data_IF_252557853718
#
_entry.id   IF_252557853718
#
_cell.length_a   1.000
_cell.length_b   1.000
_cell.length_c   1.000
_cell.angle_alpha   90.00
_cell.angle_beta   90.00
_cell.angle_gamma   90.00
#
_symmetry.space_group_name_H-M   'P 1'
#
loop_
_entity.id
_entity.type
_entity.pdbx_description
1 polymer ?
#
# COMPACT_ATOMS: atom_id res chain seq x y z
N UNK A 1 0.83 0.39 -18.19
CA UNK A 1 0.24 -0.59 -17.07
C UNK A 1 1.10 -2.22 -17.91
N UNK A 2 0.69 -3.37 -16.60
CA UNK A 2 1.19 -4.65 -17.56
C UNK A 2 -0.28 -5.09 -18.24
N UNK A 3 -0.55 -4.65 -19.24
CA UNK A 3 -1.67 -5.19 -19.66
C UNK A 3 -2.45 -6.37 -19.78
N UNK A 4 -1.17 -7.22 -20.32
CA UNK A 4 -1.43 -8.66 -20.37
C UNK A 4 -0.87 -9.73 -19.07
N UNK A 5 -1.04 -8.99 -17.88
CA UNK A 5 -0.87 -9.68 -16.78
C UNK A 5 -2.07 -9.84 -15.66
N UNK A 6 -2.55 -10.92 -15.12
CA UNK A 6 -3.67 -11.08 -14.28
C UNK A 6 -3.34 -11.41 -12.55
N UNK A 7 -2.97 -10.75 -11.65
CA UNK A 7 -2.98 -11.66 -10.49
C UNK A 7 -4.08 -12.48 -9.91
N UNK A 8 -4.27 -13.55 -9.63
CA UNK A 8 -5.37 -14.72 -8.87
C UNK A 8 -4.49 -15.40 -7.65
N UNK A 9 -5.61 -14.87 -6.34
CA UNK A 9 -5.52 -15.75 -5.25
C UNK A 9 -5.23 -17.23 -5.51
N UNK A 10 -4.55 -18.07 -5.10
CA UNK A 10 -4.69 -19.71 -4.89
C UNK A 10 -5.11 -19.77 -4.00
N UNK A 11 -6.86 -20.16 -3.88
CA UNK A 11 -7.44 -20.36 -2.76
C UNK A 11 -6.26 -21.68 -1.39
N UNK A 12 -6.32 -21.56 -0.05
CA UNK A 12 -5.73 -22.42 0.35
C UNK A 12 -7.12 -23.58 0.49
N UNK A 13 -6.37 -24.76 1.15
CA UNK A 13 -7.19 -25.89 1.02
C UNK A 13 -8.15 -25.20 2.17
N UNK A 14 -9.31 -26.18 2.12
CA UNK A 14 -10.62 -25.49 3.38
C UNK A 14 -9.90 -25.36 4.40
N UNK A 15 -10.24 -23.46 4.84
CA UNK A 15 -9.55 -23.53 5.84
C UNK A 15 -10.89 -22.81 6.89
N UNK A 16 -10.92 -23.08 7.83
CA UNK A 16 -12.21 -22.19 8.26
C UNK A 16 -12.05 -21.02 8.99
N UNK A 17 -10.45 -20.53 9.04
CA UNK A 17 -10.04 -19.70 9.44
C UNK A 17 -9.58 -18.73 8.51
N UNK A 18 -9.15 -17.55 8.48
CA UNK A 18 -8.66 -16.48 7.73
C UNK A 18 -7.21 -17.07 7.59
N UNK A 19 -6.72 -16.66 6.10
CA UNK A 19 -5.30 -17.27 5.95
C UNK A 19 -5.02 -15.76 5.40
N UNK A 20 -3.66 -15.43 6.34
CA UNK A 20 -3.36 -14.54 6.23
C UNK A 20 -2.29 -14.18 5.19
N UNK A 21 -1.49 -15.07 4.69
CA UNK A 21 -0.13 -15.41 3.60
C UNK A 21 -0.75 -16.89 3.07
N UNK A 22 -1.14 -16.47 1.48
CA UNK A 22 -1.36 -17.64 0.62
C UNK A 22 -0.01 -17.40 -0.43
N UNK A 23 -0.06 -18.25 -1.48
CA UNK A 23 -0.37 -17.88 -2.93
C UNK A 23 -0.62 -17.01 -3.69
N UNK A 24 0.02 -16.64 -4.37
CA UNK A 24 -0.74 -15.78 -5.86
C UNK A 24 -0.15 -16.25 -6.96
N UNK A 25 -0.56 -16.36 -7.60
CA UNK A 25 -0.03 -16.64 -9.49
C UNK A 25 -0.42 -15.34 -10.18
N UNK A 26 0.56 -14.83 -10.62
CA UNK A 26 0.86 -14.08 -12.08
C UNK A 26 0.88 -14.70 -12.98
N UNK A 27 -0.60 -14.45 -13.89
CA UNK A 27 -0.34 -15.46 -15.29
C UNK A 27 -0.45 -14.09 -16.47
N UNK A 28 0.76 -14.77 -17.43
CA UNK A 28 1.08 -13.84 -18.91
C UNK A 28 -0.37 -14.25 -19.41
N UNK A 29 -1.45 -13.29 -20.29
CA UNK A 29 -2.62 -13.57 -20.46
C UNK A 29 -2.43 -14.07 -22.11
N UNK A 30 -1.71 -13.97 -22.45
CA UNK A 30 -1.17 -14.38 -24.33
C UNK A 30 -0.94 -15.45 -24.14
N UNK A 31 -0.34 -16.19 -23.43
CA UNK A 31 -0.16 -17.90 -23.61
C UNK A 31 -0.57 -18.77 -22.07
N UNK A 32 -1.17 -18.05 -21.03
CA UNK A 32 -1.61 -18.47 -19.73
C UNK A 32 -0.47 -19.44 -19.14
N UNK A 33 0.70 -18.86 -19.27
CA UNK A 33 2.08 -19.32 -18.51
C UNK A 33 1.43 -18.34 -17.12
N UNK A 34 1.87 -19.13 -16.05
CA UNK A 34 2.12 -18.18 -14.61
C UNK A 34 3.50 -18.85 -13.82
N UNK A 35 3.80 -17.11 -12.65
CA UNK A 35 4.45 -17.93 -11.60
C UNK A 35 3.83 -17.98 -10.75
N UNK A 36 4.61 -18.60 -9.80
CA UNK A 36 3.46 -18.37 -8.00
C UNK A 36 4.21 -17.76 -6.90
N UNK A 37 3.84 -16.80 -6.59
CA UNK A 37 4.46 -15.95 -5.75
C UNK A 37 3.99 -16.56 -4.28
N UNK A 38 4.83 -17.22 -3.30
CA UNK A 38 4.18 -18.08 -2.01
C UNK A 38 4.54 -17.11 -1.05
N UNK A 39 3.47 -17.16 0.19
CA UNK A 39 3.76 -16.49 1.63
C UNK A 39 3.73 -14.99 1.58
N UNK A 40 2.55 -14.52 0.51
CA UNK A 40 2.48 -13.50 0.52
C UNK A 40 0.46 -13.02 0.75
N UNK A 41 0.73 -11.67 1.01
CA UNK A 41 -0.77 -11.49 1.48
C UNK A 41 -1.38 -10.69 0.15
N UNK A 42 -0.78 -10.23 -0.67
CA UNK A 42 -1.03 -9.41 -1.61
C UNK A 42 -0.14 -9.37 -2.97
N UNK A 43 -0.78 -9.69 -4.21
CA UNK A 43 0.34 -8.76 -5.13
C UNK A 43 -0.25 -7.68 -6.22
N UNK A 44 1.30 -6.40 -6.14
CA UNK A 44 0.16 -5.28 -7.16
C UNK A 44 1.06 -5.03 -8.20
N UNK A 45 0.50 -5.91 -10.09
CA UNK A 45 1.45 -5.53 -10.44
C UNK A 45 1.84 -3.73 -11.18
N UNK A 46 2.90 -3.96 -11.24
CA UNK A 46 3.27 -2.30 -11.76
C UNK A 46 3.67 -2.65 -13.23
N UNK A 47 4.19 -1.37 -13.42
CA UNK A 47 4.37 -1.49 -15.52
C UNK A 47 5.77 -2.24 -15.48
N UNK A 48 5.85 -2.70 -16.70
CA UNK A 48 7.23 -3.45 -17.32
C UNK A 48 7.30 -4.20 -16.54
N UNK A 49 6.65 -5.21 -16.40
CA UNK A 49 7.14 -6.84 -15.89
C UNK A 49 6.87 -6.83 -14.15
N UNK A 50 6.90 -5.73 -13.63
CA UNK A 50 7.11 -5.83 -12.30
C UNK A 50 6.16 -5.83 -11.42
N UNK A 51 6.16 -6.05 -10.21
CA UNK A 51 5.01 -6.34 -9.23
C UNK A 51 5.69 -6.52 -7.44
N UNK A 52 4.90 -5.50 -6.81
CA UNK A 52 5.43 -5.91 -5.38
C UNK A 52 4.38 -6.92 -4.65
N UNK A 53 5.13 -7.70 -4.23
CA UNK A 53 4.34 -8.73 -3.23
C UNK A 53 4.27 -8.31 -1.92
N UNK A 54 3.40 -7.97 -0.75
CA UNK A 54 3.32 -8.22 1.14
C UNK A 54 3.88 -9.38 1.15
N UNK A 55 4.72 -9.58 1.66
CA UNK A 55 5.21 -10.66 2.64
C UNK A 55 4.98 -10.65 3.76
N UNK A 56 5.29 -11.72 4.34
CA UNK A 56 5.05 -11.91 5.75
C UNK A 56 5.98 -11.02 6.68
N UNK A 57 7.35 -11.05 6.30
CA UNK A 57 8.11 -10.06 6.46
C UNK A 57 8.58 -8.35 5.85
N UNK A 58 7.54 -8.44 4.64
CA UNK A 58 7.18 -6.68 4.57
C UNK A 58 7.12 -6.86 3.22
N UNK A 59 7.41 -5.38 2.25
CA UNK A 59 7.24 -5.43 1.42
C UNK A 59 7.94 -5.48 0.18
N UNK A 60 7.59 -6.44 -1.17
CA UNK A 60 8.67 -6.76 -1.59
C UNK A 60 8.49 -6.36 -3.12
N UNK A 61 9.80 -5.20 -3.53
CA UNK A 61 9.51 -5.18 -5.30
C UNK A 61 10.42 -6.21 -5.79
N UNK A 62 9.75 -7.09 -6.68
CA UNK A 62 10.44 -7.15 -8.17
C UNK A 62 10.46 -6.97 -9.20
N UNK A 63 11.76 -7.06 -9.96
CA UNK A 63 11.82 -6.75 -11.08
C UNK A 63 12.97 -7.82 -11.91
N UNK A 64 12.54 -8.32 -12.77
CA UNK A 64 12.98 -9.81 -13.21
C UNK A 64 13.33 -10.75 -12.19
N UNK A 65 14.90 -10.93 -11.88
CA UNK A 65 15.15 -11.56 -10.83
C UNK A 65 15.32 -10.48 -9.87
N UNK A 66 15.68 -9.56 -9.84
CA UNK A 66 15.76 -8.31 -8.94
C UNK A 66 14.57 -8.65 -7.79
N UNK A 67 15.16 -8.53 -6.70
CA UNK A 67 13.64 -8.71 -5.14
C UNK A 67 14.48 -7.12 -3.87
N UNK A 68 13.67 -6.48 -4.19
CA UNK A 68 14.36 -5.22 -3.26
C UNK A 68 13.37 -5.04 -2.29
N UNK A 69 13.70 -5.42 -0.99
CA UNK A 69 12.62 -4.99 0.23
C UNK A 69 12.56 -3.68 0.21
N UNK A 70 11.33 -2.88 0.39
CA UNK A 70 10.84 -1.60 0.58
C UNK A 70 10.72 -1.39 1.73
N UNK A 71 10.00 -2.12 2.69
CA UNK A 71 9.83 -2.05 4.04
C UNK A 71 9.57 -3.16 4.99
N UNK A 72 9.05 -3.19 6.15
CA UNK A 72 9.04 -4.17 6.98
C UNK A 72 7.13 -4.30 6.91
N UNK A 73 7.59 -5.81 7.41
CA UNK A 73 5.89 -5.96 8.11
C UNK A 73 4.79 -4.91 8.43
N UNK A 74 3.60 -4.91 7.58
CA UNK A 74 2.43 -4.06 8.01
C UNK A 74 2.94 -3.03 7.52
N UNK A 75 3.28 -2.54 6.11
CA UNK A 75 3.22 -1.78 5.16
C UNK A 75 2.46 -2.52 4.04
N UNK A 76 1.70 -2.11 3.14
CA UNK A 76 1.03 -1.41 1.99
C UNK A 76 1.31 -0.98 1.17
N UNK A 77 0.57 -1.09 -0.10
CA UNK A 77 1.09 -0.43 -1.43
C UNK A 77 -0.58 0.11 -1.97
N UNK A 78 -0.99 1.53 -1.49
CA UNK A 78 -2.08 1.93 -2.13
C UNK A 78 -2.25 2.30 -3.22
N UNK A 79 -1.21 2.51 -3.82
CA UNK A 79 -0.62 3.73 -5.06
C UNK A 79 0.37 3.14 -5.67
N UNK A 80 0.24 3.03 -7.01
CA UNK A 80 1.82 3.18 -8.09
C UNK A 80 1.79 4.27 -9.08
N UNK A 81 2.53 4.84 -9.66
CA UNK A 81 2.76 5.32 -11.11
C UNK A 81 3.77 4.67 -12.07
N UNK A 82 4.18 5.25 -13.39
CA UNK A 82 4.96 5.31 -13.86
C UNK A 82 6.25 5.19 -13.61
N UNK A 83 6.68 6.30 -12.42
CA UNK A 83 7.44 6.60 -11.76
C UNK A 83 7.71 6.25 -10.47
N UNK A 84 6.58 5.99 -9.88
CA UNK A 84 6.97 6.10 -8.03
C UNK A 84 6.02 4.51 -7.58
N UNK A 85 6.49 4.40 -6.43
CA UNK A 85 5.74 3.14 -5.61
C UNK A 85 5.50 3.67 -4.23
N UNK A 86 4.13 4.07 -3.90
CA UNK A 86 3.73 4.38 -2.58
C UNK A 86 3.55 3.74 -1.40
N UNK A 87 4.22 3.30 -0.80
CA UNK A 87 4.12 2.51 0.61
C UNK A 87 3.52 3.22 1.79
N UNK A 88 2.50 2.99 2.21
CA UNK A 88 1.75 3.38 3.52
C UNK A 88 2.02 2.10 4.40
N UNK A 89 1.99 2.65 5.91
CA UNK A 89 2.47 1.97 7.13
C UNK A 89 0.97 1.10 7.96
N UNK A 90 -0.02 1.82 7.52
CA UNK A 90 -1.68 1.70 7.88
C UNK A 90 -1.52 0.22 8.98
N UNK A 91 -1.01 -0.66 8.18
CA UNK A 91 -1.34 -2.08 9.33
C UNK A 91 -0.62 -2.39 10.08
N UNK A 92 0.96 -1.95 10.10
CA UNK A 92 1.75 -1.65 11.17
C UNK A 92 1.19 -0.94 12.22
N UNK A 93 0.52 0.17 11.91
CA UNK A 93 0.36 1.26 12.78
C UNK A 93 -0.45 0.14 13.61
N UNK A 94 -1.82 -0.43 13.37
CA UNK A 94 -3.05 -1.29 13.84
C UNK A 94 -2.24 -2.28 14.57
N UNK A 95 -1.45 -2.44 13.95
CA UNK A 95 -0.50 -4.11 14.95
C UNK A 95 -0.27 -3.59 16.24
N UNK A 96 0.42 -2.23 16.00
CA UNK A 96 1.63 -1.68 17.27
C UNK A 96 0.39 -1.11 18.17
N UNK A 97 -0.99 -0.30 17.77
CA UNK A 97 -2.15 0.21 18.29
C UNK A 97 -2.78 -1.59 19.15
N UNK A 98 -2.94 -2.26 19.21
CA UNK A 98 -3.62 -3.62 19.20
C UNK A 98 -2.81 -4.05 20.46
N UNK A 99 -1.44 -3.89 20.17
CA UNK A 99 -0.30 -5.04 20.67
C UNK A 99 0.28 -3.95 22.12
N UNK A 100 0.28 -2.76 21.88
CA UNK A 100 0.52 -1.76 22.94
C UNK A 100 -0.38 -1.06 23.49
N UNK A 101 -1.69 -1.35 23.68
CA UNK A 101 -2.85 -0.86 24.59
C UNK A 101 -3.29 0.21 24.00
N UNK A 102 -3.45 0.66 22.49
CA UNK A 102 -3.88 1.93 22.05
C UNK A 102 -2.53 2.60 21.44
N UNK A 103 -1.72 2.56 22.45
CA UNK A 103 -0.49 3.58 21.73
C UNK A 103 -0.91 4.15 19.70
N UNK A 104 -0.43 5.12 19.87
CA UNK A 104 -0.79 5.67 18.35
C UNK A 104 0.70 6.41 18.06
N UNK A 105 1.18 5.27 16.76
CA UNK A 105 2.58 5.92 16.02
C UNK A 105 2.39 6.68 14.96
N UNK A 106 2.79 7.22 14.34
CA UNK A 106 3.09 8.07 13.40
C UNK A 106 2.74 7.64 11.70
N UNK A 107 1.87 7.82 11.19
CA UNK A 107 1.51 7.54 9.91
C UNK A 107 2.21 8.27 9.14
N UNK A 108 3.04 7.12 8.09
CA UNK A 108 3.98 7.34 7.57
C UNK A 108 3.67 7.54 5.68
N UNK A 109 3.80 7.82 4.81
CA UNK A 109 3.96 7.11 3.67
C UNK A 109 4.97 7.14 3.24
N UNK A 110 5.79 6.70 2.20
CA UNK A 110 7.04 6.43 1.49
C UNK A 110 6.95 6.17 0.21
N UNK A 111 7.35 7.17 -0.67
CA UNK A 111 7.53 7.33 -2.26
C UNK A 111 8.94 6.63 -2.53
N UNK A 112 9.21 5.45 -3.48
CA UNK A 112 9.99 4.54 -3.86
C UNK A 112 10.36 5.05 -5.10
N UNK A 113 11.21 5.05 -5.69
CA UNK A 113 11.59 4.88 -7.57
C UNK A 113 11.91 3.33 -7.53
N UNK A 114 12.02 2.75 -8.76
CA UNK A 114 11.88 1.29 -9.03
C UNK A 114 13.01 0.81 -8.84
N UNK A 115 14.23 1.35 -8.25
CA UNK A 115 15.48 0.93 -8.20
C UNK A 115 15.37 0.90 -5.94
N UNK A 116 14.31 1.08 -6.13
CA UNK A 116 14.05 1.05 -4.42
C UNK A 116 14.06 1.62 -3.45
N UNK A 117 14.96 3.20 -3.81
CA UNK A 117 15.16 4.26 -2.96
C UNK A 117 14.05 4.86 -2.58
N UNK A 118 14.17 5.63 -1.41
CA UNK A 118 13.50 6.69 -0.65
C UNK A 118 13.32 8.32 -1.40
N UNK A 119 12.28 8.20 -2.30
CA UNK A 119 12.06 9.98 -3.03
C UNK A 119 11.53 10.77 -1.87
N UNK A 120 10.42 10.10 -1.34
CA UNK A 120 9.67 11.17 -0.52
C UNK A 120 9.24 10.50 0.32
N UNK A 121 9.19 11.35 1.72
CA UNK A 121 8.91 10.64 2.94
C UNK A 121 7.36 11.49 3.41
N UNK A 122 6.46 11.05 3.79
CA UNK A 122 5.15 12.01 4.37
C UNK A 122 4.83 11.56 5.30
N UNK A 123 4.74 12.43 6.56
CA UNK A 123 3.94 11.90 7.77
C UNK A 123 2.74 12.27 7.89
N UNK A 124 1.47 11.61 7.88
CA UNK A 124 -0.14 11.58 8.21
C UNK A 124 -0.28 12.86 9.46
N UNK A 125 -1.29 13.37 9.77
CA UNK A 125 -1.39 14.51 11.20
C UNK A 125 -1.80 13.09 12.27
N UNK A 126 -1.14 13.80 13.52
CA UNK A 126 -1.42 13.49 14.55
C UNK A 126 -3.05 13.42 14.83
N UNK A 127 -3.12 11.93 15.30
CA UNK A 127 -4.77 11.97 15.67
C UNK A 127 -5.54 10.87 14.90
N UNK A 128 -5.26 10.06 14.34
CA UNK A 128 -5.63 8.78 13.64
C UNK A 128 -6.01 7.57 14.11
N UNK A 129 -7.34 7.33 12.88
CA UNK A 129 -8.01 5.33 13.26
C UNK A 129 -7.96 5.27 11.99
N UNK A 130 -7.19 4.38 11.53
CA UNK A 130 -7.33 2.84 10.72
C UNK A 130 -8.46 3.08 9.49
N UNK A 131 -8.85 4.60 8.94
CA UNK A 131 -9.23 4.09 7.67
C UNK A 131 -9.43 4.63 6.46
N UNK A 132 -8.78 4.37 5.41
CA UNK A 132 -7.69 5.72 4.55
C UNK A 132 -8.53 5.43 3.09
N UNK A 133 -7.49 6.39 2.07
CA UNK A 133 -7.78 6.31 1.03
C UNK A 133 -6.35 7.18 -0.12
N UNK A 134 -5.94 6.58 -1.15
CA UNK A 134 -5.45 7.74 -2.29
C UNK A 134 -6.46 7.68 -3.09
N UNK A 135 -6.84 8.82 -3.20
CA UNK A 135 -7.91 9.51 -4.06
C UNK A 135 -7.02 9.63 -5.59
N UNK A 136 -7.64 9.26 -6.42
CA UNK A 136 -6.87 10.01 -8.11
C UNK A 136 -7.94 10.95 -8.64
N UNK A 137 -7.87 12.12 -8.33
CA UNK A 137 -8.82 13.11 -9.45
C UNK A 137 -7.46 13.91 -10.54
N UNK A 138 -8.00 14.04 -11.78
CA UNK A 138 -7.35 15.00 -12.99
C UNK A 138 -6.06 14.62 -13.09
N UNK A 139 -5.41 13.40 -12.49
CA UNK A 139 -4.52 12.86 -12.90
C UNK A 139 -3.54 13.42 -11.97
N UNK A 140 -4.09 13.54 -10.95
CA UNK A 140 -3.80 14.37 -9.23
C UNK A 140 -3.40 12.88 -8.49
N UNK A 141 -3.04 12.95 -7.40
CA UNK A 141 -3.37 11.96 -6.35
C UNK A 141 -3.70 12.30 -4.80
N UNK A 142 -4.13 11.99 -4.02
CA UNK A 142 -4.00 12.65 -2.42
C UNK A 142 -4.31 11.84 -1.70
N UNK A 143 -3.49 12.11 -0.67
CA UNK A 143 -3.75 11.17 0.86
C UNK A 143 -4.82 11.86 1.07
N UNK A 144 -6.38 10.77 1.53
CA UNK A 144 -7.53 11.64 1.86
C UNK A 144 -7.48 10.92 3.49
N UNK A 145 -8.10 11.60 4.54
CA UNK A 145 -8.24 11.03 5.39
C UNK A 145 -9.23 11.43 6.32
N UNK A 146 -9.73 10.42 7.21
CA UNK A 146 -10.71 11.15 8.03
C UNK A 146 -10.67 11.22 9.37
N UNK A 147 -10.78 12.45 10.64
CA UNK A 147 -10.64 12.21 11.77
C UNK A 147 -11.85 10.95 12.03
N UNK A 148 -10.92 9.93 13.31
CA UNK A 148 -11.57 8.75 13.34
C UNK A 148 -12.03 9.02 14.74
N UNK A 149 -11.68 10.24 15.94
CA UNK A 149 -12.30 10.55 16.77
C UNK A 149 -13.64 11.33 16.86
N UNK A 150 -13.49 12.29 15.91
CA UNK A 150 -14.81 13.34 16.31
C UNK A 150 -15.54 12.95 14.25
N UNK A 151 -14.88 11.92 13.95
CA UNK A 151 -15.75 12.35 11.94
C UNK A 151 -15.77 13.47 11.71
N UNK A 152 -15.58 14.38 12.19
CA UNK A 152 -15.95 15.86 11.92
C UNK A 152 -15.24 16.54 10.45
N UNK A 153 -14.05 16.47 10.63
CA UNK A 153 -12.72 16.50 9.45
C UNK A 153 -12.08 15.22 8.54
N UNK A 154 -11.91 16.05 7.57
CA UNK A 154 -11.26 15.54 5.85
C UNK A 154 -10.37 16.44 6.46
N UNK A 155 -9.33 15.00 5.94
CA UNK A 155 -8.16 15.87 5.64
C UNK A 155 -7.74 15.29 3.83
N UNK A 156 -6.98 16.25 3.62
CA UNK A 156 -6.55 16.11 2.28
C UNK A 156 -5.51 16.69 1.78
N UNK A 157 -3.85 15.37 1.22
CA UNK A 157 -2.61 15.77 0.99
C UNK A 157 -2.49 15.80 -0.42
N UNK A 158 -2.23 17.01 -0.67
CA UNK A 158 -1.85 17.17 -2.64
C UNK A 158 -0.20 16.55 -2.70
N UNK A 159 0.03 15.25 -3.31
CA UNK A 159 0.86 14.84 -3.44
C UNK A 159 2.07 15.26 -4.26
N UNK A 160 0.89 16.07 -5.03
CA UNK A 160 1.85 17.11 -6.43
C UNK A 160 2.24 18.99 -5.51
N UNK A 161 1.92 19.19 -4.49
CA UNK A 161 2.28 20.03 -4.10
C UNK A 161 2.80 19.99 -2.34
N UNK A 162 3.58 18.96 -2.17
CA UNK A 162 4.11 18.75 -1.06
C UNK A 162 4.32 20.16 0.25
N UNK A 163 4.30 21.18 -0.26
CA UNK A 163 4.60 22.13 0.37
C UNK A 163 3.72 22.98 1.17
N UNK A 164 2.38 22.48 0.36
CA UNK A 164 1.02 22.98 0.90
C UNK A 164 0.46 22.59 2.39
N UNK A 165 1.41 21.19 2.46
CA UNK A 165 1.08 20.23 3.46
C UNK A 165 -0.48 19.50 3.58
N UNK A 166 -1.59 19.24 4.56
CA UNK A 166 -2.43 18.95 4.80
C UNK A 166 -3.56 20.08 4.81
N UNK A 167 -4.50 20.12 4.12
CA UNK A 167 -5.46 20.88 5.05
C UNK A 167 -6.71 20.20 5.14
N UNK A 168 -7.27 20.14 6.29
CA UNK A 168 -8.27 19.88 6.77
C UNK A 168 -9.17 21.09 6.39
N UNK A 169 -10.54 20.02 6.15
CA UNK A 169 -11.91 20.47 5.69
C UNK A 169 -12.75 20.19 6.90
N UNK A 170 -13.80 20.77 7.07
CA UNK A 170 -14.70 20.93 8.19
C UNK A 170 -15.86 19.68 7.22
N UNK A 171 -16.06 18.89 7.99
CA UNK A 171 -17.73 17.96 7.13
C UNK A 171 -18.39 18.59 7.45
N UNK A 172 -19.19 19.62 8.39
CA UNK A 172 -20.09 20.39 8.46
C UNK A 172 -21.71 19.73 9.18
N UNK A 173 -21.43 18.87 10.30
CA UNK A 173 -22.23 18.62 10.85
C UNK A 173 -22.80 19.04 11.80
#
# INVERSE_FOLDING_TARGET
MNDNKMVIDVPAPKSDTYVEFSEERIYDLKDLSYITVKETQYVVLLSGNRYVSKEKEGLILVDGDKRIRLEGKGWGVPFYNDNRIYAINTQYRQSIHDQENGKLIDGEVKAYDYEGNVVEHIYLPKGYGVRDGIAAYDGRYYFTNIDYSTRSYFYVYDTQNPDKGWKRINRGY
#
